data_IF_154027477242
#
_entry.id   IF_154027477242
#
_cell.length_a   1.000
_cell.length_b   1.000
_cell.length_c   1.000
_cell.angle_alpha   90.00
_cell.angle_beta   90.00
_cell.angle_gamma   90.00
#
_symmetry.space_group_name_H-M   'P 1'
#
loop_
_entity.id
_entity.type
_entity.pdbx_description
1 polymer ?
#
# COMPACT_ATOMS: atom_id res chain seq x y z
N UNK A 1 -15.08 -7.72 -13.29
CA UNK A 1 -14.99 -6.51 -13.64
C UNK A 1 -14.01 -5.86 -13.63
N UNK A 2 -14.30 -4.47 -14.75
CA UNK A 2 -12.90 -4.08 -15.35
C UNK A 2 -12.16 -3.16 -14.47
N UNK A 3 -10.91 -3.27 -14.53
CA UNK A 3 -9.29 -2.45 -13.20
C UNK A 3 -10.13 -0.64 -13.88
N UNK A 4 -11.13 -0.30 -14.95
CA UNK A 4 -11.71 0.85 -14.68
C UNK A 4 -12.39 1.33 -13.63
N UNK A 5 -12.78 0.48 -13.27
CA UNK A 5 -13.76 0.25 -11.54
C UNK A 5 -13.07 1.15 -10.83
N UNK A 6 -11.74 0.19 -10.83
CA UNK A 6 -10.93 0.99 -9.43
C UNK A 6 -10.61 2.22 -9.79
N UNK A 7 -10.46 2.77 -11.00
CA UNK A 7 -10.10 4.11 -11.09
C UNK A 7 -10.81 5.11 -10.77
N UNK A 8 -11.94 4.71 -11.10
CA UNK A 8 -13.17 5.10 -11.23
C UNK A 8 -13.71 5.56 -9.61
N UNK A 9 -13.19 4.25 -8.84
CA UNK A 9 -13.49 4.30 -7.08
C UNK A 9 -12.65 5.68 -6.45
N UNK A 10 -10.91 5.37 -7.14
CA UNK A 10 -9.96 6.24 -6.75
C UNK A 10 -10.74 8.20 -7.02
N UNK A 11 -11.45 7.98 -7.69
CA UNK A 11 -12.11 9.67 -8.61
C UNK A 11 -12.87 10.16 -7.50
N UNK A 12 -14.03 8.92 -6.87
CA UNK A 12 -15.10 9.19 -6.26
C UNK A 12 -14.82 9.11 -4.70
N UNK A 13 -13.81 8.27 -4.59
CA UNK A 13 -13.35 8.28 -3.16
C UNK A 13 -12.93 9.43 -2.01
N UNK A 14 -12.47 10.42 -2.85
CA UNK A 14 -12.15 11.64 -2.36
C UNK A 14 -13.45 12.55 -1.77
N UNK A 15 -14.69 12.27 -2.87
CA UNK A 15 -15.94 12.81 -2.22
C UNK A 15 -16.37 11.63 -1.07
N UNK A 16 -16.16 10.45 -1.06
CA UNK A 16 -17.03 9.47 -0.27
C UNK A 16 -16.33 10.05 1.04
N UNK A 17 -14.92 10.69 1.16
CA UNK A 17 -14.26 11.12 2.36
C UNK A 17 -13.80 12.46 2.58
N UNK A 18 -15.43 13.21 2.04
CA UNK A 18 -15.78 14.37 2.50
C UNK A 18 -14.06 15.02 2.27
N UNK A 19 -13.39 14.70 1.84
CA UNK A 19 -11.99 15.54 1.86
C UNK A 19 -12.19 17.43 1.15
N UNK A 20 -13.10 17.84 1.10
CA UNK A 20 -13.22 19.02 0.44
C UNK A 20 -13.55 19.97 1.85
N UNK A 21 -14.07 19.17 2.88
CA UNK A 21 -14.52 19.85 4.18
C UNK A 21 -13.17 19.70 5.13
N UNK A 22 -12.08 18.67 5.05
CA UNK A 22 -11.41 18.34 5.87
C UNK A 22 -9.63 19.11 5.41
N UNK A 23 -9.47 19.30 4.07
CA UNK A 23 -8.31 19.96 3.98
C UNK A 23 -8.56 21.78 4.03
N UNK A 24 -9.48 22.70 4.49
CA UNK A 24 -9.31 23.58 4.90
C UNK A 24 -8.54 24.04 6.31
N UNK A 25 -8.69 22.66 7.22
CA UNK A 25 -7.90 22.18 8.51
C UNK A 25 -7.04 22.44 8.56
N UNK A 26 -6.28 21.60 7.11
CA UNK A 26 -4.53 21.20 7.26
C UNK A 26 -3.86 22.73 6.29
N UNK A 27 -5.17 23.76 6.01
CA UNK A 27 -4.64 25.22 5.49
C UNK A 27 -4.38 24.76 4.14
N UNK A 28 -5.03 24.33 3.63
CA UNK A 28 -5.00 24.02 2.09
C UNK A 28 -6.75 24.18 1.62
N UNK A 29 -7.03 24.32 0.61
CA UNK A 29 -8.23 25.14 -0.30
C UNK A 29 -9.04 24.13 -0.91
N UNK A 30 -10.45 23.84 -0.22
CA UNK A 30 -11.37 22.30 -0.77
C UNK A 30 -11.16 22.02 -1.59
N UNK A 31 -11.26 23.47 -2.90
CA UNK A 31 -11.20 22.33 -4.44
C UNK A 31 -9.98 21.93 -4.62
N UNK A 32 -8.56 21.76 -3.99
CA UNK A 32 -8.30 20.69 -4.25
C UNK A 32 -8.18 19.37 -4.20
N UNK A 33 -9.01 18.93 -3.41
CA UNK A 33 -9.59 18.14 -2.81
C UNK A 33 -10.09 17.20 -4.05
N UNK A 34 -11.43 18.07 -4.93
CA UNK A 34 -12.01 17.72 -5.66
C UNK A 34 -10.79 17.65 -7.33
N UNK A 35 -9.81 17.87 -7.78
CA UNK A 35 -9.37 18.03 -8.53
C UNK A 35 -8.30 16.68 -8.20
N UNK A 36 -8.82 15.46 -9.53
CA UNK A 36 -8.32 13.86 -9.18
C UNK A 36 -6.49 14.45 -9.76
N UNK A 37 -6.05 13.08 -8.90
CA UNK A 37 -4.76 13.03 -8.78
C UNK A 37 -4.03 13.89 -8.00
N UNK A 38 -4.42 15.56 -8.88
CA UNK A 38 -3.44 16.68 -7.69
C UNK A 38 -4.03 16.16 -6.23
N UNK A 39 -5.43 15.68 -5.47
CA UNK A 39 -5.98 15.95 -4.27
C UNK A 39 -5.25 14.10 -3.61
N UNK A 40 -4.65 13.48 -4.38
CA UNK A 40 -3.50 12.49 -3.59
C UNK A 40 -2.46 13.12 -3.51
N UNK A 41 -1.78 13.74 -4.37
CA UNK A 41 -0.62 14.30 -4.47
C UNK A 41 -0.27 15.19 -3.47
N UNK A 42 -1.34 16.13 -2.78
CA UNK A 42 -1.83 17.48 -1.71
C UNK A 42 -1.68 16.49 -0.54
N UNK A 43 -2.45 14.59 -0.45
CA UNK A 43 -2.82 14.08 0.50
C UNK A 43 -1.10 13.55 0.66
N UNK A 44 -0.19 13.12 0.22
CA UNK A 44 1.19 12.37 0.22
C UNK A 44 1.90 13.81 0.61
N UNK A 45 1.83 14.87 0.14
CA UNK A 45 2.71 16.19 0.82
C UNK A 45 2.92 16.50 2.55
N UNK A 46 1.08 16.60 2.61
CA UNK A 46 0.84 16.78 3.99
C UNK A 46 0.61 15.95 4.76
N UNK A 47 0.70 14.74 4.55
CA UNK A 47 0.90 13.96 5.55
C UNK A 47 1.62 13.34 5.75
N UNK A 48 2.67 13.11 4.58
CA UNK A 48 4.36 11.95 4.65
C UNK A 48 5.28 12.62 3.74
N UNK A 49 5.28 13.67 3.35
CA UNK A 49 5.89 14.50 2.91
C UNK A 49 6.61 14.25 1.50
N UNK A 50 5.96 13.34 0.60
CA UNK A 50 6.22 12.47 -0.16
C UNK A 50 5.07 12.72 -1.09
N UNK A 51 4.65 13.79 -2.18
CA UNK A 51 3.89 13.93 -3.00
C UNK A 51 3.99 12.79 -4.30
N UNK A 52 5.06 12.57 -4.71
CA UNK A 52 4.98 12.10 -6.02
C UNK A 52 4.49 10.27 -5.52
N UNK A 53 4.84 10.12 -4.56
CA UNK A 53 3.81 9.01 -4.09
C UNK A 53 2.58 8.61 -4.89
N UNK A 54 1.86 10.29 -4.79
CA UNK A 54 0.70 9.73 -6.14
C UNK A 54 0.76 9.06 -6.60
N UNK A 55 2.00 8.89 -8.21
CA UNK A 55 1.99 8.53 -8.88
C UNK A 55 1.89 6.88 -9.36
N UNK A 56 2.51 6.38 -7.99
CA UNK A 56 2.00 4.54 -7.70
C UNK A 56 0.59 4.17 -7.82
N UNK A 57 -0.24 5.39 -7.51
CA UNK A 57 -1.43 5.06 -7.96
C UNK A 57 -2.36 4.84 -8.84
N UNK A 58 -1.17 4.84 -10.04
CA UNK A 58 -1.70 4.31 -11.26
C UNK A 58 -1.32 3.06 -11.83
N UNK A 59 -0.90 2.16 -11.29
CA UNK A 59 -0.26 1.09 -11.00
C UNK A 59 -1.37 0.25 -10.48
N UNK A 60 -2.00 -0.74 -11.24
CA UNK A 60 -3.05 -1.96 -11.00
C UNK A 60 -2.56 -3.04 -9.92
N UNK A 61 -3.21 -3.03 -8.53
CA UNK A 61 -2.60 -3.95 -7.44
C UNK A 61 -2.09 -2.78 -6.65
N UNK A 62 -0.80 -2.31 -7.29
CA UNK A 62 -0.01 -1.24 -6.53
C UNK A 62 -1.34 -0.60 -5.82
N UNK A 63 -1.67 0.58 -6.63
CA UNK A 63 -2.79 1.51 -6.00
C UNK A 63 -3.57 1.22 -4.58
N UNK A 64 -3.96 -0.03 -4.60
CA UNK A 64 -4.58 -0.34 -3.17
C UNK A 64 -3.80 0.08 -1.94
N UNK A 65 -2.51 -0.24 -2.25
CA UNK A 65 -1.90 -0.37 -1.12
C UNK A 65 -1.29 1.30 -1.15
N UNK A 66 -1.42 1.92 -1.99
CA UNK A 66 -0.90 2.99 -1.82
C UNK A 66 -2.60 3.88 -1.65
N UNK A 67 -3.64 3.74 -1.55
CA UNK A 67 -4.56 3.85 -1.64
C UNK A 67 -5.17 4.21 0.24
N UNK A 68 -4.82 3.08 0.56
CA UNK A 68 -4.84 2.53 1.97
C UNK A 68 -4.12 3.37 3.17
N UNK A 69 -2.38 3.23 2.43
CA UNK A 69 -1.57 4.03 3.04
C UNK A 69 -1.80 5.57 3.07
N UNK A 70 -2.18 6.44 1.53
CA UNK A 70 -2.86 7.80 1.55
C UNK A 70 -3.82 8.01 2.59
N UNK A 71 -4.52 6.88 3.12
CA UNK A 71 -6.12 6.56 4.28
C UNK A 71 -5.30 6.94 5.15
N UNK A 72 -3.95 6.01 5.79
CA UNK A 72 -4.22 5.50 6.81
C UNK A 72 -3.42 6.63 7.38
N UNK A 73 -2.39 7.46 6.29
CA UNK A 73 -1.23 8.67 6.43
C UNK A 73 -2.47 9.76 6.83
N UNK A 74 -3.87 9.95 6.12
CA UNK A 74 -4.33 11.06 6.59
C UNK A 74 -5.09 10.88 7.96
N UNK A 75 -6.13 10.18 8.04
CA UNK A 75 -6.61 10.06 9.41
C UNK A 75 -5.61 10.07 10.76
N UNK A 76 -4.78 9.98 10.58
CA UNK A 76 -3.07 9.89 11.71
C UNK A 76 -2.99 11.42 11.76
N UNK A 77 -3.33 12.42 10.64
CA UNK A 77 -3.31 13.71 11.06
C UNK A 77 -4.27 13.94 11.60
N UNK A 78 -5.34 13.58 12.20
CA UNK A 78 -6.20 14.07 13.20
C UNK A 78 -6.39 12.96 14.39
N UNK A 79 -5.48 12.99 14.71
CA UNK A 79 -5.25 12.34 16.24
C UNK A 79 -5.61 10.39 16.24
N UNK A 80 -6.17 9.81 14.96
CA UNK A 80 -6.49 8.51 15.16
C UNK A 80 -5.13 7.08 15.21
N UNK A 81 -5.12 6.92 15.59
CA UNK A 81 -4.01 6.32 15.98
C UNK A 81 -4.16 4.58 16.42
N UNK A 82 -5.17 4.24 17.37
CA UNK A 82 -5.49 2.92 17.75
C UNK A 82 -5.82 1.57 16.52
N UNK A 83 -5.41 0.50 17.27
CA UNK A 83 -5.25 -0.73 16.49
C UNK A 83 -6.90 -0.52 15.74
N UNK A 84 -8.19 -0.44 16.21
CA UNK A 84 -9.31 -0.13 15.14
C UNK A 84 -9.31 1.39 14.25
N UNK A 85 -8.64 2.00 14.69
CA UNK A 85 -8.58 3.33 13.65
C UNK A 85 -7.69 3.03 12.45
N UNK A 86 -6.43 2.18 12.58
CA UNK A 86 -5.63 1.70 11.72
C UNK A 86 -6.30 0.61 10.40
N UNK A 87 -6.92 0.05 11.10
CA UNK A 87 -8.07 -1.13 10.36
C UNK A 87 -9.09 -0.67 9.86
N UNK A 88 -9.48 0.82 10.48
CA UNK A 88 -10.32 1.64 9.34
C UNK A 88 -10.11 2.36 8.72
N UNK A 89 -8.96 2.87 8.84
CA UNK A 89 -8.13 3.68 7.58
C UNK A 89 -7.80 2.71 6.48
N UNK A 90 -7.34 1.52 6.98
CA UNK A 90 -6.97 0.54 5.36
C UNK A 90 -8.03 0.17 4.99
N UNK A 91 -9.11 -0.29 5.61
CA UNK A 91 -10.29 -1.18 4.47
C UNK A 91 -11.62 -0.50 4.58
N UNK A 92 -12.03 0.55 5.59
CA UNK A 92 -13.26 0.87 5.86
C UNK A 92 -13.22 2.56 6.12
N UNK A 93 -12.53 3.79 5.42
CA UNK A 93 -11.91 4.55 6.46
C UNK A 93 -13.13 5.69 6.06
N UNK A 94 -13.82 5.65 5.61
CA UNK A 94 -15.30 6.50 5.29
C UNK A 94 -15.70 6.89 6.80
N UNK A 95 -16.06 6.26 7.65
CA UNK A 95 -16.09 6.73 8.98
C UNK A 95 -15.24 7.66 9.96
N UNK A 96 -14.04 7.14 9.85
CA UNK A 96 -12.93 8.15 10.32
C UNK A 96 -12.94 9.51 9.50
N UNK A 97 -13.51 9.34 8.25
CA UNK A 97 -13.02 10.75 7.56
C UNK A 97 -14.42 11.62 7.92
N UNK A 98 -15.52 10.82 7.72
CA UNK A 98 -16.39 11.80 8.53
C UNK A 98 -16.07 12.46 9.45
N UNK A 99 -15.51 12.27 10.81
CA UNK A 99 -15.18 12.25 12.02
C UNK A 99 -13.99 13.56 11.84
N UNK A 100 -12.94 13.41 10.73
CA UNK A 100 -12.30 14.26 10.22
C UNK A 100 -12.88 15.56 9.71
N UNK A 101 -13.80 15.37 8.95
CA UNK A 101 -14.65 16.28 8.15
C UNK A 101 -15.97 17.36 9.16
N UNK A 102 -15.78 16.69 10.48
CA UNK A 102 -16.49 17.32 11.63
C UNK A 102 -15.71 18.93 12.35
N UNK A 103 -16.18 19.56 12.67
CA UNK A 103 -16.17 21.49 12.90
C UNK A 103 -14.45 21.12 14.28
N UNK A 104 -15.03 20.66 15.10
CA UNK A 104 -14.16 20.07 16.23
C UNK A 104 -13.24 19.56 15.74
N UNK A 105 -12.46 18.98 14.54
CA UNK A 105 -11.51 17.65 14.43
C UNK A 105 -10.29 19.23 14.06
N UNK A 106 -9.53 18.53 14.70
CA UNK A 106 -8.02 19.24 14.26
C UNK A 106 -7.08 18.87 13.78
N UNK A 107 -6.68 19.21 12.68
CA UNK A 107 -4.99 18.49 11.96
C UNK A 107 -3.95 18.96 13.07
N UNK A 108 -3.60 18.24 13.24
CA UNK A 108 -2.14 17.73 13.92
C UNK A 108 -0.78 17.73 13.16
N UNK A 109 0.69 18.51 13.93
CA UNK A 109 1.32 18.41 13.38
C UNK A 109 1.69 16.83 13.69
N UNK A 110 3.31 16.69 12.46
CA UNK A 110 3.91 15.10 13.09
C UNK A 110 4.21 14.80 13.66
N UNK A 111 3.93 13.13 14.33
CA UNK A 111 3.83 13.00 15.49
C UNK A 111 5.55 13.16 15.87
N UNK A 112 5.91 13.71 17.15
CA UNK A 112 6.72 14.00 17.74
C UNK A 112 7.53 12.52 18.28
N UNK A 113 7.89 11.89 17.45
CA UNK A 113 8.69 10.61 17.62
C UNK A 113 10.19 10.20 19.09
N UNK A 114 9.82 12.25 19.81
CA UNK A 114 10.70 12.19 20.78
C UNK A 114 9.62 12.44 22.47
N UNK A 115 8.43 12.14 22.06
CA UNK A 115 7.61 11.50 22.90
C UNK A 115 7.15 10.28 23.48
N UNK A 116 7.11 9.82 24.36
CA UNK A 116 6.83 8.55 24.64
C UNK A 116 5.48 8.27 24.75
N UNK A 117 4.86 9.24 25.28
CA UNK A 117 3.52 8.91 25.08
C UNK A 117 2.74 8.92 23.52
N UNK A 118 3.29 9.84 22.81
CA UNK A 118 2.97 9.76 21.18
C UNK A 118 3.08 8.50 20.90
N UNK A 119 4.36 8.10 20.99
CA UNK A 119 4.73 6.71 20.51
C UNK A 119 4.17 5.34 20.94
N UNK A 120 3.59 5.56 21.97
CA UNK A 120 3.12 4.50 22.84
C UNK A 120 1.31 4.01 22.56
N UNK A 121 0.97 5.20 21.96
CA UNK A 121 -0.35 5.63 21.48
C UNK A 121 -0.74 5.03 20.22
N UNK A 122 0.28 4.91 19.35
CA UNK A 122 0.70 4.02 18.21
C UNK A 122 1.12 3.02 17.94
N UNK A 123 2.03 2.67 18.95
CA UNK A 123 3.06 1.39 18.85
C UNK A 123 1.91 0.33 17.78
N UNK A 124 0.64 -0.12 18.53
CA UNK A 124 -0.34 -1.31 17.80
C UNK A 124 -0.48 -0.75 16.69
N UNK A 125 -0.96 0.37 16.26
CA UNK A 125 -1.66 0.89 15.13
C UNK A 125 -0.11 0.59 13.83
N UNK A 126 0.77 0.78 14.21
CA UNK A 126 1.94 0.74 13.45
C UNK A 126 2.43 -0.90 13.09
N UNK A 127 2.16 -1.66 14.10
CA UNK A 127 2.07 -3.31 13.74
C UNK A 127 1.40 -3.90 12.97
N UNK A 128 -0.04 -2.97 12.78
CA UNK A 128 -0.91 -3.28 12.19
C UNK A 128 -0.49 -3.38 10.76
N UNK A 129 -0.34 -1.54 10.75
CA UNK A 129 0.22 -1.50 9.44
C UNK A 129 1.70 -2.00 9.13
N UNK A 130 2.05 -2.71 9.76
CA UNK A 130 3.53 -3.18 9.08
C UNK A 130 3.16 -5.36 9.36
N UNK A 131 2.39 -5.45 10.04
CA UNK A 131 1.82 -6.82 9.38
C UNK A 131 0.73 -6.72 7.99
N UNK A 132 0.44 -5.79 7.83
CA UNK A 132 -0.42 -6.04 6.24
C UNK A 132 0.54 -5.85 5.36
N UNK A 133 2.03 -5.05 5.47
CA UNK A 133 3.28 -4.86 4.63
C UNK A 133 4.19 -6.49 4.69
N UNK A 134 3.94 -6.79 5.90
CA UNK A 134 5.09 -7.94 6.42
C UNK A 134 4.29 -9.12 6.87
N UNK A 135 3.62 -10.19 6.21
CA UNK A 135 2.83 -11.07 6.88
C UNK A 135 3.58 -11.88 7.39
N UNK A 136 3.42 -12.39 8.51
CA UNK A 136 3.32 -13.01 9.59
C UNK A 136 4.99 -13.47 10.16
N UNK A 137 5.83 -13.63 9.13
CA UNK A 137 7.41 -13.57 9.32
C UNK A 137 8.27 -12.80 9.61
N UNK A 138 7.80 -11.78 8.78
CA UNK A 138 8.42 -9.80 9.05
C UNK A 138 7.75 -9.68 10.55
N UNK A 139 6.65 -9.90 10.79
CA UNK A 139 5.86 -9.52 11.53
C UNK A 139 6.58 -10.15 12.94
N UNK A 140 6.85 -11.00 13.17
CA UNK A 140 7.68 -11.80 14.43
C UNK A 140 8.71 -11.14 14.50
N UNK A 141 9.88 -11.19 13.25
CA UNK A 141 10.94 -10.51 13.17
C UNK A 141 11.11 -9.09 13.87
N UNK A 142 10.09 -8.42 13.12
CA UNK A 142 10.28 -6.80 13.53
C UNK A 142 9.24 -6.95 15.46
N UNK A 143 8.33 -7.45 15.68
CA UNK A 143 8.11 -7.47 17.12
C UNK A 143 9.84 -8.23 18.05
N UNK A 144 9.93 -8.77 17.68
CA UNK A 144 11.17 -9.42 18.09
C UNK A 144 12.62 -8.38 17.93
N UNK A 145 12.51 -7.36 16.99
CA UNK A 145 13.82 -6.23 16.94
C UNK A 145 13.01 -5.31 17.72
N UNK A 146 11.48 -5.36 18.28
CA UNK A 146 11.25 -4.24 19.13
C UNK A 146 11.43 -4.60 20.34
N UNK A 147 11.41 -5.81 21.00
CA UNK A 147 11.65 -6.14 21.89
C UNK A 147 12.88 -6.21 22.48
N UNK A 148 14.11 -6.05 21.60
CA UNK A 148 15.26 -6.17 21.92
C UNK A 148 15.86 -4.26 21.67
N UNK A 149 15.40 -3.84 20.68
CA UNK A 149 16.41 -2.29 19.90
C UNK A 149 15.42 -1.49 21.39
N UNK A 150 16.66 -1.02 22.05
CA UNK A 150 15.77 0.88 22.34
C UNK A 150 15.99 1.61 21.51
N UNK A 151 14.67 2.00 21.16
CA UNK A 151 14.34 3.33 20.54
C UNK A 151 15.00 4.31 21.07
N UNK A 152 15.94 5.26 20.25
CA UNK A 152 16.33 6.57 21.01
C UNK A 152 15.53 7.36 20.90
N UNK A 153 15.76 8.48 21.84
CA UNK A 153 14.56 9.43 21.75
C UNK A 153 14.49 10.69 21.10
N UNK A 154 13.74 10.88 19.87
CA UNK A 154 13.51 11.96 18.91
C UNK A 154 13.92 11.11 17.64
N UNK A 155 13.74 9.82 17.90
CA UNK A 155 14.03 8.96 16.40
C UNK A 155 13.08 8.29 15.81
N UNK A 156 12.23 7.91 14.93
CA UNK A 156 11.19 7.22 14.69
C UNK A 156 11.57 5.60 14.96
N UNK A 157 10.81 4.98 15.63
CA UNK A 157 11.65 3.67 16.22
C UNK A 157 11.69 2.70 14.98
N UNK A 158 12.95 1.91 14.90
CA UNK A 158 13.74 1.17 14.14
C UNK A 158 12.56 0.12 13.86
N UNK A 159 11.06 -0.45 14.28
CA UNK A 159 10.22 -0.87 13.55
C UNK A 159 9.64 0.34 12.34
N UNK A 160 9.22 1.13 12.66
CA UNK A 160 8.40 1.93 11.58
C UNK A 160 9.46 2.54 10.59
N UNK A 161 10.76 2.90 10.78
CA UNK A 161 11.64 3.13 9.93
C UNK A 161 12.04 1.70 8.85
N UNK A 162 12.41 0.76 9.28
CA UNK A 162 12.00 -0.76 8.11
C UNK A 162 10.95 -0.46 7.91
N UNK A 163 9.69 -0.48 8.44
CA UNK A 163 8.66 -0.57 7.97
C UNK A 163 7.86 0.07 6.17
N UNK A 164 8.47 1.37 6.91
CA UNK A 164 8.47 2.11 5.36
C UNK A 164 9.27 2.03 4.20
N UNK A 165 10.69 1.85 4.79
CA UNK A 165 11.64 0.84 3.64
C UNK A 165 11.02 -0.23 3.16
N UNK A 166 10.72 -1.22 3.46
CA UNK A 166 10.21 -2.68 3.20
C UNK A 166 9.06 -2.05 2.15
N UNK A 167 8.19 -1.51 2.98
CA UNK A 167 6.98 -1.17 1.79
C UNK A 167 7.20 -0.66 0.98
N UNK A 168 8.42 0.05 0.53
CA UNK A 168 8.02 0.72 -0.73
C UNK A 168 9.16 -0.21 -1.19
N UNK A 169 10.00 -0.83 -1.28
CA UNK A 169 10.81 -2.27 -1.64
C UNK A 169 10.00 -3.50 -2.35
N UNK A 170 9.05 -3.71 -1.40
CA UNK A 170 7.91 -4.80 -2.27
C UNK A 170 7.28 -4.04 -3.16
N UNK A 171 6.29 -2.79 -2.71
CA UNK A 171 5.54 -2.04 -3.94
C UNK A 171 6.72 -2.11 -5.19
N UNK A 172 7.79 -1.60 -5.01
CA UNK A 172 8.50 -1.39 -6.19
C UNK A 172 8.90 -3.05 -6.78
N UNK A 173 9.11 -3.99 -5.86
CA UNK A 173 9.30 -4.81 -6.90
C UNK A 173 8.60 -5.87 -7.19
N UNK A 174 7.26 -5.51 -6.53
CA UNK A 174 5.93 -5.60 -7.14
C UNK A 174 5.63 -5.12 -8.69
N UNK A 175 6.18 -4.01 -9.05
CA UNK A 175 5.61 -3.11 -10.30
C UNK A 175 6.71 -3.85 -11.32
N UNK A 176 7.98 -4.22 -11.38
CA UNK A 176 9.06 -4.22 -11.46
C UNK A 176 8.70 -5.78 -11.85
N UNK A 177 8.53 -6.58 -10.93
CA UNK A 177 8.01 -8.51 -11.36
C UNK A 177 6.92 -8.00 -12.32
N UNK A 178 5.77 -7.47 -11.89
CA UNK A 178 4.53 -7.51 -12.73
C UNK A 178 4.42 -7.17 -14.08
N UNK A 179 5.48 -5.81 -14.10
CA UNK A 179 4.81 -4.89 -15.68
C UNK A 179 6.10 -5.25 -16.30
N UNK A 180 7.95 -5.15 -15.42
CA UNK A 180 8.75 -4.95 -16.72
C UNK A 180 9.67 -6.33 -16.66
N UNK A 181 9.95 -7.06 -15.96
CA UNK A 181 10.56 -8.64 -15.96
C UNK A 181 10.31 -9.50 -14.86
N UNK A 182 10.25 -10.94 -15.13
CA UNK A 182 10.05 -11.78 -13.90
C UNK A 182 10.77 -12.83 -14.04
N UNK A 183 11.49 -13.58 -13.05
CA UNK A 183 12.49 -14.75 -13.23
C UNK A 183 11.73 -15.29 -13.03
N UNK A 184 11.90 -16.98 -14.01
CA UNK A 184 10.64 -17.79 -13.97
C UNK A 184 11.75 -19.19 -13.36
N UNK A 185 12.14 -20.66 -13.12
CA UNK A 185 12.39 -21.76 -12.46
C UNK A 185 11.72 -22.70 -13.51
N UNK A 186 12.22 -23.11 -14.58
CA UNK A 186 10.96 -24.22 -15.64
C UNK A 186 11.12 -25.67 -14.52
N UNK A 187 9.26 -26.13 -14.28
CA UNK A 187 9.13 -27.07 -13.27
C UNK A 187 8.92 -28.10 -13.86
N UNK A 188 8.89 -28.39 -15.03
CA UNK A 188 8.46 -29.63 -16.29
C UNK A 188 9.52 -29.51 -17.45
N UNK A 189 9.92 -30.92 -17.73
CA UNK A 189 10.27 -31.35 -18.58
C UNK A 189 9.52 -30.90 -20.54
N UNK A 190 8.87 -30.51 -20.66
CA UNK A 190 7.89 -30.16 -21.42
C UNK A 190 8.86 -29.42 -22.65
N UNK A 191 9.63 -28.31 -22.04
CA UNK A 191 10.98 -28.23 -22.86
C UNK A 191 11.77 -28.31 -23.08
N UNK A 192 12.29 -29.35 -22.68
CA UNK A 192 13.91 -30.22 -22.27
C UNK A 192 14.84 -29.96 -23.87
N UNK A 193 13.91 -29.83 -24.91
CA UNK A 193 14.33 -29.85 -26.10
C UNK A 193 15.38 -28.53 -26.06
N UNK A 194 14.77 -27.69 -25.27
CA UNK A 194 15.36 -26.18 -25.36
C UNK A 194 16.11 -25.69 -24.12
N UNK A 195 14.85 -25.67 -23.27
CA UNK A 195 15.29 -25.05 -21.59
C UNK A 195 15.10 -26.80 -21.07
N UNK A 196 16.43 -26.91 -20.21
CA UNK A 196 16.43 -27.79 -18.96
C UNK A 196 15.25 -27.93 -17.79
N UNK A 197 15.00 -28.75 -16.63
CA UNK A 197 14.37 -28.70 -15.39
C UNK A 197 15.19 -28.51 -14.83
N UNK A 198 14.62 -26.78 -14.15
CA UNK A 198 15.48 -25.97 -13.16
C UNK A 198 16.00 -25.28 -13.29
N UNK A 199 16.41 -24.73 -15.26
CA UNK A 199 17.17 -23.71 -15.44
C UNK A 199 16.20 -22.09 -15.04
N UNK A 200 16.59 -21.60 -14.80
CA UNK A 200 16.15 -20.03 -14.64
C UNK A 200 16.40 -19.05 -15.94
N UNK A 201 15.26 -18.35 -16.06
CA UNK A 201 14.86 -17.47 -17.11
C UNK A 201 14.48 -16.11 -17.11
N UNK A 202 14.75 -14.90 -17.11
CA UNK A 202 14.48 -14.02 -17.40
C UNK A 202 13.32 -13.59 -18.20
N UNK A 203 12.11 -13.34 -18.06
CA UNK A 203 11.21 -13.30 -18.57
C UNK A 203 10.71 -11.01 -19.29
N UNK A 204 11.07 -10.87 -20.21
CA UNK A 204 11.35 -9.65 -20.71
C UNK A 204 9.08 -9.02 -21.08
N UNK A 205 8.96 -9.52 -20.16
CA UNK A 205 7.49 -8.06 -20.35
C UNK A 205 7.10 -7.14 -21.22
N UNK A 206 7.78 -6.13 -21.12
CA UNK A 206 7.77 -5.15 -22.24
C UNK A 206 8.19 -5.26 -23.17
N UNK A 207 8.73 -6.49 -23.76
CA UNK A 207 8.21 -6.59 -25.26
C UNK A 207 7.37 -7.48 -25.52
N UNK A 208 6.91 -7.96 -25.36
CA UNK A 208 5.16 -8.78 -25.35
C UNK A 208 4.03 -8.23 -25.01
N UNK A 209 4.35 -7.31 -24.01
CA UNK A 209 3.65 -6.50 -23.23
C UNK A 209 3.13 -7.27 -21.73
N UNK A 210 2.99 -6.76 -21.11
CA UNK A 210 2.90 -7.07 -19.51
C UNK A 210 1.53 -7.25 -19.09
N UNK A 211 1.28 -8.39 -18.44
CA UNK A 211 -0.41 -9.11 -17.82
C UNK A 211 -0.82 -7.82 -16.96
N UNK A 212 -2.30 -7.34 -17.17
CA UNK A 212 -2.80 -6.87 -15.85
C UNK A 212 -3.24 -7.86 -15.22
N UNK A 213 -3.05 -7.21 -13.29
CA UNK A 213 -3.27 -7.96 -12.65
C UNK A 213 -4.91 -8.88 -12.59
N UNK A 214 -5.38 -9.58 -12.70
CA UNK A 214 -6.80 -10.08 -12.88
C UNK A 214 -7.50 -9.86 -11.48
N UNK A 215 -6.94 -10.29 -10.24
CA UNK A 215 -7.07 -10.18 -8.94
C UNK A 215 -7.00 -9.08 -8.28
N UNK A 216 -7.08 -8.44 -7.84
CA UNK A 216 -7.01 -7.01 -7.00
C UNK A 216 -6.12 -7.32 -6.03
N UNK A 217 -7.09 -8.45 -5.13
CA UNK A 217 -6.27 -9.16 -3.88
C UNK A 217 -5.42 -10.28 -4.11
N UNK A 218 -4.52 -10.01 -3.74
CA UNK A 218 -3.55 -11.02 -3.88
C UNK A 218 -1.84 -10.91 -3.37
N UNK A 219 -1.25 -12.54 -2.81
CA UNK A 219 -0.28 -12.53 -2.04
C UNK A 219 0.61 -11.96 -2.90
N UNK A 220 1.15 -10.32 -2.08
CA UNK A 220 2.41 -9.94 -3.21
C UNK A 220 3.75 -11.10 -3.66
N UNK A 221 4.30 -11.50 -4.76
CA UNK A 221 5.69 -12.33 -5.09
C UNK A 221 5.88 -13.88 -4.74
N UNK A 222 4.23 -13.84 -4.92
CA UNK A 222 4.12 -15.63 -5.24
C UNK A 222 2.85 -15.58 -6.23
N UNK A 223 2.96 -16.79 -6.83
CA UNK A 223 2.21 -17.02 -8.50
C UNK A 223 0.87 -17.55 -7.91
N UNK A 224 0.60 -18.59 -7.54
CA UNK A 224 -0.55 -19.36 -7.15
C UNK A 224 -0.63 -19.99 -5.80
N UNK A 225 0.16 -19.98 -4.56
CA UNK A 225 0.14 -20.71 -3.49
C UNK A 225 1.08 -20.06 -2.62
N UNK A 226 0.44 -19.70 -1.51
CA UNK A 226 1.55 -19.45 -0.09
C UNK A 226 2.35 -20.69 -0.20
N UNK A 227 3.71 -20.85 -0.01
CA UNK A 227 4.41 -22.14 0.38
C UNK A 227 4.19 -22.35 1.92
N UNK A 228 3.56 -21.89 2.77
CA UNK A 228 3.72 -22.01 4.35
C UNK A 228 2.36 -23.01 4.55
N UNK A 229 1.20 -22.27 3.63
CA UNK A 229 -0.08 -22.45 4.37
C UNK A 229 -1.02 -23.29 3.40
N UNK A 230 0.10 -23.29 2.15
CA UNK A 230 -1.23 -24.04 1.06
C UNK A 230 -2.25 -23.51 0.53
N UNK A 231 -2.37 -22.48 0.68
CA UNK A 231 -3.71 -21.85 0.39
C UNK A 231 -3.53 -20.55 -0.59
N UNK A 232 -4.71 -20.65 -1.63
CA UNK A 232 -4.53 -19.75 -2.79
C UNK A 232 -3.88 -18.29 -2.79
N UNK A 233 -3.42 -17.75 -3.33
CA UNK A 233 -2.41 -16.58 -3.13
C UNK A 233 -3.07 -15.37 -3.62
N UNK A 234 -3.94 -16.14 -4.34
CA UNK A 234 -5.40 -14.61 -4.93
C UNK A 234 -6.91 -15.31 -4.35
N UNK A 235 -7.60 -14.00 -4.08
CA UNK A 235 -9.14 -14.59 -3.86
C UNK A 235 -9.73 -14.73 -5.08
N UNK A 236 -11.24 -15.29 -5.12
CA UNK A 236 -11.91 -15.40 -6.19
C UNK A 236 -13.13 -14.57 -6.35
N UNK A 237 -13.14 -14.00 -5.33
CA UNK A 237 -14.22 -12.79 -4.70
C UNK A 237 -14.58 -12.04 -5.81
N UNK A 238 -13.58 -11.25 -6.24
CA UNK A 238 -13.19 -10.58 -7.53
C UNK A 238 -12.15 -10.78 -8.84
N UNK A 239 -13.04 -11.19 -9.87
CA UNK A 239 -12.11 -11.50 -10.76
C UNK A 239 -12.26 -10.17 -11.84
N UNK A 240 -11.08 -9.44 -12.28
CA UNK A 240 -11.32 -9.31 -14.18
C UNK A 240 -11.15 -9.93 -15.23
N UNK A 241 -11.35 -9.15 -16.14
CA UNK A 241 -10.77 -9.68 -17.32
C UNK A 241 -9.83 -10.08 -17.50
N UNK A 242 -8.78 -11.08 -18.09
CA UNK A 242 -7.63 -11.13 -18.63
C UNK A 242 -7.53 -10.13 -19.85
N UNK A 243 -6.98 -9.12 -19.05
CA UNK A 243 -6.04 -7.93 -20.18
C UNK A 243 -4.71 -7.97 -20.32
N UNK A 244 -3.81 -7.78 -21.35
CA UNK A 244 -2.25 -7.51 -21.53
C UNK A 244 -2.83 -5.80 -22.20
N UNK A 245 -1.36 -5.19 -21.73
CA UNK A 245 -0.91 -3.99 -22.25
C UNK A 245 -0.17 -4.49 -23.75
N UNK A 246 -0.28 -3.34 -24.53
CA UNK A 246 0.54 -3.41 -25.45
C UNK A 246 2.29 -3.53 -25.24
N UNK A 247 2.96 -4.14 -26.31
CA UNK A 247 4.07 -4.45 -25.56
C UNK A 247 5.05 -3.55 -26.82
N UNK A 248 6.50 -3.40 -26.53
CA UNK A 248 6.83 -2.45 -26.73
C UNK A 248 8.19 -2.90 -28.27
N UNK A 249 7.94 -4.10 -28.47
CA UNK A 249 8.80 -4.99 -29.13
C UNK A 249 8.05 -6.31 -29.65
#
# INVERSE_FOLDING_TARGET
MSILYFFIFLLIHPYLGLWWKSFPKAGRESWEALVPGYNYFVIFKITCKKPFWSLLLIFPGVHLIMWASANLSYVRRFGYYSFTDTLQGIFFPYYLMYKCSEENSVFLEETNWSNSVERENRKWGDHVALFLSLPVLGHVVAMAIDAVTRDKPGTKSKVKEWGDSILFALVAASIIRTYVFEPFQIPTGSMEKTLLVGDFLFVNKLAYGPKVPVTPLSYPLVHNTVPWVNMKSYTTLEAGEYTRLPGFG
#
